data_IF_572110564206
#
_entry.id   IF_572110564206
#
_cell.length_a   1.000
_cell.length_b   1.000
_cell.length_c   1.000
_cell.angle_alpha   90.00
_cell.angle_beta   90.00
_cell.angle_gamma   90.00
#
_symmetry.space_group_name_H-M   'P 1'
#
loop_
_entity.id
_entity.type
_entity.pdbx_description
1 polymer ?
#
# COMPACT_ATOMS: atom_id res chain seq x y z
N UNK A 1 21.48 31.66 -45.67
CA UNK A 1 22.16 30.65 -44.94
C UNK A 1 21.18 30.32 -43.47
N UNK A 2 20.77 28.80 -43.26
CA UNK A 2 20.34 29.02 -42.24
C UNK A 2 20.76 28.50 -40.84
N UNK A 3 21.03 29.32 -39.40
CA UNK A 3 21.49 28.98 -39.20
C UNK A 3 21.26 27.83 -37.77
N UNK A 4 22.15 26.59 -38.17
CA UNK A 4 20.83 25.02 -36.95
C UNK A 4 21.67 25.64 -35.88
N UNK A 5 20.36 26.34 -34.83
CA UNK A 5 20.62 26.43 -33.15
C UNK A 5 20.62 25.10 -32.77
N UNK A 6 21.59 24.56 -32.48
CA UNK A 6 21.69 22.90 -31.84
C UNK A 6 21.56 23.09 -30.47
N UNK A 7 20.23 23.36 -30.00
CA UNK A 7 19.88 22.88 -28.91
C UNK A 7 20.52 21.35 -28.27
N UNK A 8 22.15 21.44 -27.84
CA UNK A 8 22.01 20.38 -26.59
C UNK A 8 21.00 20.45 -25.83
N UNK A 9 19.69 19.47 -26.63
CA UNK A 9 18.72 18.89 -25.01
C UNK A 9 19.63 17.37 -24.42
N UNK A 10 20.18 17.54 -23.17
CA UNK A 10 20.44 15.94 -22.89
C UNK A 10 19.68 15.23 -22.96
N UNK A 11 19.93 14.01 -23.39
CA UNK A 11 19.27 12.80 -23.28
C UNK A 11 18.15 12.99 -22.68
N UNK A 12 16.68 12.63 -23.36
CA UNK A 12 15.86 12.17 -22.30
C UNK A 12 15.58 11.23 -21.79
N UNK A 13 15.91 11.10 -20.25
CA UNK A 13 15.34 10.56 -19.52
C UNK A 13 13.89 10.53 -19.56
N UNK A 14 13.49 9.06 -19.62
CA UNK A 14 12.08 8.82 -20.20
C UNK A 14 11.49 9.07 -18.15
N UNK A 15 10.92 10.26 -18.28
CA UNK A 15 9.94 11.00 -17.25
C UNK A 15 8.37 10.60 -16.93
N UNK A 16 8.24 9.74 -18.46
CA UNK A 16 7.12 9.27 -18.25
C UNK A 16 6.80 8.35 -17.45
N UNK A 17 5.35 8.84 -16.88
CA UNK A 17 4.86 8.10 -15.85
C UNK A 17 4.64 8.86 -14.28
N UNK A 18 6.18 9.92 -14.03
CA UNK A 18 6.72 10.08 -12.92
C UNK A 18 5.79 11.38 -12.87
N UNK A 19 5.76 11.69 -11.12
CA UNK A 19 5.37 12.97 -10.63
C UNK A 19 5.69 14.29 -11.41
N UNK A 20 5.24 15.31 -11.95
CA UNK A 20 5.07 17.02 -11.82
C UNK A 20 6.64 17.12 -10.95
N UNK A 21 6.28 16.64 -10.17
CA UNK A 21 7.58 17.69 -9.13
C UNK A 21 8.86 16.49 -9.43
N UNK A 22 8.65 15.10 -9.35
CA UNK A 22 9.98 14.19 -10.40
C UNK A 22 10.81 15.35 -11.51
N UNK A 23 9.54 15.68 -12.24
CA UNK A 23 10.42 16.59 -13.45
C UNK A 23 10.63 17.45 -12.80
N UNK A 24 10.10 18.26 -12.12
CA UNK A 24 10.37 19.69 -12.08
C UNK A 24 12.09 19.96 -11.13
N UNK A 25 12.10 18.42 -10.35
CA UNK A 25 13.27 18.45 -9.12
C UNK A 25 14.64 18.12 -10.48
N UNK A 26 13.95 17.24 -11.29
CA UNK A 26 15.08 16.65 -12.68
C UNK A 26 15.49 17.58 -12.86
N UNK A 27 15.01 18.48 -13.91
CA UNK A 27 15.27 19.46 -14.72
C UNK A 27 16.03 20.97 -13.70
N UNK A 28 16.00 21.00 -12.30
CA UNK A 28 16.30 21.80 -11.54
C UNK A 28 18.01 21.53 -10.97
N UNK A 29 17.91 19.72 -10.81
CA UNK A 29 19.11 19.58 -10.70
C UNK A 29 20.02 19.05 -11.74
N UNK A 30 19.74 18.69 -12.97
CA UNK A 30 20.29 18.85 -14.20
C UNK A 30 20.89 20.24 -14.83
N UNK A 31 20.36 21.48 -14.28
CA UNK A 31 20.63 22.81 -14.73
C UNK A 31 22.06 23.13 -13.52
N UNK A 32 21.57 22.66 -12.54
CA UNK A 32 22.70 22.87 -11.48
C UNK A 32 24.05 21.87 -11.64
N UNK A 33 24.02 21.09 -12.09
CA UNK A 33 25.48 20.04 -12.47
C UNK A 33 25.97 20.92 -13.91
N UNK A 34 25.32 21.41 -14.89
CA UNK A 34 25.20 22.04 -15.95
C UNK A 34 26.29 23.25 -15.36
N UNK A 35 26.04 24.10 -14.45
CA UNK A 35 26.18 25.15 -13.93
C UNK A 35 27.42 25.14 -13.31
N UNK A 36 27.48 24.21 -12.42
CA UNK A 36 28.60 23.49 -11.68
C UNK A 36 29.61 23.03 -12.51
N UNK A 37 29.33 22.87 -13.73
CA UNK A 37 30.36 22.54 -14.77
C UNK A 37 31.08 23.35 -16.10
N UNK A 38 30.12 24.04 -15.93
CA UNK A 38 30.07 25.23 -16.84
C UNK A 38 31.44 26.32 -16.52
N UNK A 39 32.16 25.95 -15.15
CA UNK A 39 33.25 26.57 -14.52
C UNK A 39 34.62 26.22 -15.14
N UNK A 40 34.20 24.85 -15.77
CA UNK A 40 35.65 25.05 -16.74
C UNK A 40 35.47 24.53 -18.13
N UNK A 41 36.12 25.49 -18.67
CA UNK A 41 35.89 25.58 -20.34
C UNK A 41 36.71 24.86 -21.27
N UNK A 42 36.38 25.02 -22.45
CA UNK A 42 37.58 24.54 -23.42
C UNK A 42 39.01 25.34 -23.49
N UNK A 43 38.75 26.25 -23.21
CA UNK A 43 40.35 27.15 -23.15
C UNK A 43 40.99 27.00 -22.24
N UNK A 44 40.17 26.43 -21.03
CA UNK A 44 41.21 25.66 -19.75
C UNK A 44 41.50 23.90 -19.87
N UNK A 45 41.05 23.74 -20.42
CA UNK A 45 41.47 22.28 -21.17
C UNK A 45 42.64 23.00 -21.97
N UNK A 46 42.47 23.28 -23.26
CA UNK A 46 43.60 23.24 -24.05
C UNK A 46 44.85 24.04 -23.33
N UNK A 47 44.28 25.00 -22.18
CA UNK A 47 46.04 25.61 -21.75
C UNK A 47 46.50 24.34 -20.82
N UNK A 48 45.87 23.62 -20.08
CA UNK A 48 46.30 22.41 -19.54
C UNK A 48 46.69 20.97 -19.99
N UNK A 49 46.02 21.08 -20.89
CA UNK A 49 46.78 19.76 -21.90
C UNK A 49 46.81 19.71 -23.41
N UNK A 50 47.32 20.45 -24.02
CA UNK A 50 47.74 21.30 -25.52
C UNK A 50 47.90 19.83 -26.34
N UNK A 51 48.66 19.05 -25.85
CA UNK A 51 49.00 17.62 -26.32
C UNK A 51 47.82 17.14 -26.47
N UNK A 52 46.62 16.68 -25.68
CA UNK A 52 45.46 16.00 -25.38
C UNK A 52 44.04 16.83 -26.67
N UNK A 53 44.13 18.31 -25.98
CA UNK A 53 43.62 19.05 -27.10
C UNK A 53 43.62 18.98 -28.12
N UNK A 54 45.30 19.09 -28.93
CA UNK A 54 45.53 18.83 -30.28
C UNK A 54 45.15 17.73 -31.14
N UNK A 55 45.53 16.35 -30.44
CA UNK A 55 45.39 15.03 -31.12
C UNK A 55 43.26 15.05 -31.00
N UNK A 56 42.68 15.50 -29.80
CA UNK A 56 41.35 15.39 -30.20
C UNK A 56 40.75 16.72 -29.24
N UNK A 57 39.81 17.53 -30.15
CA UNK A 57 39.91 18.61 -29.63
C UNK A 57 38.54 18.58 -28.37
N UNK A 58 37.89 17.90 -28.54
CA UNK A 58 36.33 17.91 -27.72
C UNK A 58 36.39 16.52 -27.05
N UNK A 59 37.72 15.43 -26.91
CA UNK A 59 37.62 14.36 -26.15
C UNK A 59 37.61 14.05 -24.82
N UNK A 60 37.95 15.53 -23.95
CA UNK A 60 38.00 15.88 -22.76
C UNK A 60 36.67 16.86 -22.37
N UNK A 61 35.92 17.04 -23.13
CA UNK A 61 34.57 17.44 -22.74
C UNK A 61 33.60 16.44 -22.84
N UNK A 62 33.58 14.73 -23.93
CA UNK A 62 33.04 14.23 -23.88
C UNK A 62 33.37 13.17 -22.45
N UNK A 63 34.09 12.82 -22.52
CA UNK A 63 34.72 11.69 -21.03
C UNK A 63 33.74 13.05 -19.72
N UNK A 64 33.89 14.28 -19.46
CA UNK A 64 33.55 14.70 -18.77
C UNK A 64 32.08 14.77 -18.86
N UNK A 65 31.52 15.10 -19.54
CA UNK A 65 29.97 15.26 -19.88
C UNK A 65 29.11 13.26 -19.67
N UNK A 66 30.32 12.52 -19.81
CA UNK A 66 30.00 11.14 -20.08
C UNK A 66 29.62 10.65 -18.28
N UNK A 67 30.81 11.15 -17.22
CA UNK A 67 31.28 10.70 -16.28
C UNK A 67 30.01 11.35 -15.32
N UNK A 68 29.69 12.84 -15.58
CA UNK A 68 28.49 13.26 -15.25
C UNK A 68 27.12 12.84 -15.23
N UNK A 69 26.79 12.46 -16.15
CA UNK A 69 25.95 11.90 -16.46
C UNK A 69 25.63 10.80 -16.25
N UNK A 70 26.76 9.56 -15.71
CA UNK A 70 26.88 8.10 -14.83
C UNK A 70 26.28 8.44 -13.39
N UNK A 71 27.41 10.42 -13.06
CA UNK A 71 27.32 10.00 -11.47
C UNK A 71 25.90 10.77 -10.93
N UNK A 72 25.17 11.57 -12.15
CA UNK A 72 24.11 11.80 -11.47
C UNK A 72 22.93 11.01 -11.86
N UNK A 73 23.21 9.99 -12.84
CA UNK A 73 22.29 8.55 -12.61
C UNK A 73 22.74 8.04 -11.31
N UNK A 74 23.79 7.38 -10.56
CA UNK A 74 24.23 6.83 -9.61
C UNK A 74 23.94 7.29 -8.52
N UNK A 75 23.43 8.85 -8.01
CA UNK A 75 23.06 9.83 -6.92
C UNK A 75 21.57 9.68 -6.86
N UNK A 76 21.11 9.66 -7.83
CA UNK A 76 19.53 9.64 -8.43
C UNK A 76 18.68 8.30 -7.91
N UNK A 77 19.61 6.94 -8.42
CA UNK A 77 19.23 5.80 -8.16
C UNK A 77 19.76 5.53 -6.81
N UNK A 78 20.61 5.68 -6.30
CA UNK A 78 21.15 5.01 -5.03
C UNK A 78 20.39 5.69 -3.80
N UNK A 79 19.75 6.86 -4.00
CA UNK A 79 18.74 7.89 -2.74
C UNK A 79 17.59 7.47 -2.90
N UNK A 80 17.22 6.22 -4.30
CA UNK A 80 15.70 6.41 -4.68
C UNK A 80 14.45 7.52 -4.80
N UNK A 81 15.35 8.37 -5.61
CA UNK A 81 15.03 10.13 -5.28
C UNK A 81 13.80 10.37 -6.29
N UNK A 82 13.44 8.90 -7.49
CA UNK A 82 12.46 9.16 -7.91
C UNK A 82 11.11 8.51 -7.09
N UNK A 83 11.60 7.87 -6.65
CA UNK A 83 10.29 7.04 -6.40
C UNK A 83 9.81 7.61 -4.51
N UNK A 84 10.90 8.01 -4.22
CA UNK A 84 10.44 9.19 -3.33
C UNK A 84 10.11 10.37 -3.31
N UNK A 85 10.27 11.28 -3.86
CA UNK A 85 9.26 12.46 -4.58
C UNK A 85 8.28 12.09 -5.28
N UNK A 86 8.16 11.05 -5.57
CA UNK A 86 6.75 10.19 -6.47
C UNK A 86 5.44 10.28 -4.92
N UNK A 87 6.22 9.69 -3.98
CA UNK A 87 5.71 8.91 -2.70
C UNK A 87 5.69 10.27 -2.37
N UNK A 88 6.20 11.40 -2.03
CA UNK A 88 5.52 12.55 -1.20
C UNK A 88 4.31 13.30 -2.42
N UNK A 89 4.87 13.41 -3.76
CA UNK A 89 3.63 13.52 -4.23
C UNK A 89 2.48 13.25 -4.36
N UNK A 90 2.17 11.55 -3.78
CA UNK A 90 0.82 11.17 -3.76
C UNK A 90 0.76 11.48 -2.97
N UNK A 91 1.22 11.13 -1.50
CA UNK A 91 0.64 11.91 -0.13
C UNK A 91 0.59 13.75 -0.15
N UNK A 92 0.48 14.28 -0.71
CA UNK A 92 0.59 15.74 -1.02
C UNK A 92 -1.24 16.13 -1.65
N UNK A 93 -0.67 14.81 -3.10
CA UNK A 93 -2.49 14.73 -3.71
C UNK A 93 -3.23 14.39 -2.63
N UNK A 94 -3.21 13.10 -1.72
CA UNK A 94 -4.13 12.84 -0.46
C UNK A 94 -4.58 13.76 0.35
N UNK A 95 -3.51 14.06 0.80
CA UNK A 95 -3.88 15.39 1.95
C UNK A 95 -4.55 16.73 1.57
N UNK A 96 -4.53 16.88 0.51
CA UNK A 96 -4.90 18.16 -0.43
C UNK A 96 -6.58 17.79 -0.63
N UNK A 97 -6.98 15.97 -1.11
CA UNK A 97 -8.15 15.68 -1.16
C UNK A 97 -8.91 15.47 0.08
N UNK A 98 -7.85 14.76 1.44
CA UNK A 98 -8.45 15.12 2.29
C UNK A 98 -9.10 16.09 3.02
N UNK A 99 -8.38 17.80 2.67
CA UNK A 99 -8.67 18.75 3.37
C UNK A 99 -9.69 19.44 2.51
N UNK A 100 -9.96 19.43 1.01
CA UNK A 100 -11.20 19.71 0.36
C UNK A 100 -11.98 19.21 0.79
N UNK A 101 -12.49 17.63 0.87
CA UNK A 101 -13.66 16.66 1.66
C UNK A 101 -13.87 17.47 3.32
N UNK A 102 -12.64 17.49 4.04
CA UNK A 102 -12.92 18.35 4.93
C UNK A 102 -13.77 19.89 4.78
N UNK A 103 -13.39 20.67 4.06
CA UNK A 103 -14.62 21.83 3.74
C UNK A 103 -15.92 21.14 3.64
N UNK A 104 -15.92 20.47 2.80
CA UNK A 104 -17.19 20.20 2.05
C UNK A 104 -18.03 19.89 3.20
N UNK A 105 -17.90 19.31 4.58
CA UNK A 105 -18.11 18.97 5.66
C UNK A 105 -17.81 18.66 6.91
N UNK A 106 -17.54 19.93 7.47
CA UNK A 106 -17.03 20.28 8.56
C UNK A 106 -17.65 19.30 9.80
N UNK A 107 -18.45 18.69 9.88
CA UNK A 107 -18.99 18.07 11.22
C UNK A 107 -18.63 16.30 11.05
N UNK A 108 -18.02 16.31 9.87
CA UNK A 108 -18.10 14.43 10.30
C UNK A 108 -16.85 14.63 10.87
N UNK A 109 -17.33 13.39 12.37
CA UNK A 109 -16.04 12.63 13.02
C UNK A 109 -14.78 12.11 12.43
N UNK A 110 -15.07 11.79 10.67
CA UNK A 110 -13.69 11.64 10.05
C UNK A 110 -13.27 12.25 9.55
N UNK A 111 -13.52 13.49 9.78
CA UNK A 111 -12.81 14.71 8.74
C UNK A 111 -11.61 15.71 9.55
N UNK A 112 -11.49 15.03 11.23
CA UNK A 112 -10.84 15.76 12.41
C UNK A 112 -9.31 15.90 11.81
N UNK A 113 -9.19 17.18 11.35
CA UNK A 113 -7.93 17.89 11.07
C UNK A 113 -6.73 17.45 12.21
N UNK A 114 -7.13 16.81 12.89
CA UNK A 114 -6.43 16.17 14.50
C UNK A 114 -5.26 14.86 14.47
N UNK A 115 -4.92 14.58 13.32
CA UNK A 115 -3.74 13.78 12.68
C UNK A 115 -2.51 14.53 11.86
N UNK A 116 -2.44 15.93 12.15
CA UNK A 116 -1.18 16.83 11.48
C UNK A 116 -0.07 15.58 12.25
N UNK A 117 1.03 15.51 11.80
CA UNK A 117 2.12 15.10 12.09
C UNK A 117 3.07 16.26 12.58
N UNK A 118 3.46 16.19 13.77
CA UNK A 118 4.33 17.22 14.18
C UNK A 118 6.05 16.40 14.94
N UNK A 119 6.72 17.69 14.81
CA UNK A 119 8.00 17.57 15.24
C UNK A 119 8.20 16.82 17.17
N UNK A 120 7.23 17.81 17.86
CA UNK A 120 6.68 16.97 19.45
C UNK A 120 5.87 16.55 19.40
N UNK A 121 5.53 15.12 18.31
CA UNK A 121 4.40 14.05 18.80
C UNK A 121 4.56 12.79 19.11
N UNK A 122 4.42 12.64 20.24
CA UNK A 122 4.71 11.62 21.36
C UNK A 122 4.67 10.10 20.44
N UNK A 123 5.71 9.50 20.72
CA UNK A 123 5.56 8.23 20.09
C UNK A 123 4.64 7.38 20.39
N UNK A 124 4.06 7.11 21.62
CA UNK A 124 2.88 6.27 21.62
C UNK A 124 1.17 6.73 20.77
N UNK A 125 1.62 7.88 20.43
CA UNK A 125 -0.05 8.95 19.78
C UNK A 125 0.49 8.38 18.43
N UNK A 126 1.82 8.46 17.93
CA UNK A 126 2.15 8.38 16.27
C UNK A 126 1.83 6.73 16.35
N UNK A 127 2.26 5.84 17.44
CA UNK A 127 2.31 4.28 17.27
C UNK A 127 0.94 3.93 17.52
N UNK A 128 -0.27 4.75 18.11
CA UNK A 128 -1.50 4.24 18.13
C UNK A 128 -2.62 4.77 16.83
N UNK A 129 -1.92 6.15 16.14
CA UNK A 129 -2.51 6.56 15.11
C UNK A 129 -2.53 5.40 13.80
N UNK A 130 -1.00 4.52 13.82
CA UNK A 130 -1.06 2.80 12.96
C UNK A 130 -1.58 1.72 13.25
N UNK A 131 -1.22 1.56 15.12
CA UNK A 131 -2.49 0.34 15.20
C UNK A 131 -3.52 1.04 15.42
N UNK A 132 -4.53 1.85 15.86
CA UNK A 132 -5.79 1.93 16.21
C UNK A 132 -6.72 1.51 15.02
N UNK A 133 -6.43 2.03 13.76
CA UNK A 133 -6.75 1.57 12.50
C UNK A 133 -7.31 -0.41 12.16
N UNK A 134 -5.50 -0.43 12.63
CA UNK A 134 -6.06 -2.30 12.65
C UNK A 134 -6.42 -2.76 13.67
N UNK A 135 -6.73 -2.34 14.46
CA UNK A 135 -7.18 -2.91 16.14
C UNK A 135 -8.92 -2.80 15.74
N UNK A 136 -9.00 -1.87 15.19
CA UNK A 136 -10.59 -1.85 14.50
C UNK A 136 -10.91 -2.73 13.98
N UNK A 137 -10.24 -2.95 12.74
CA UNK A 137 -10.35 -3.76 11.68
C UNK A 137 -10.34 -5.24 11.98
N UNK A 138 -9.58 -5.68 12.91
CA UNK A 138 -9.57 -6.93 13.66
C UNK A 138 -11.08 -7.08 14.95
N UNK A 139 -11.19 -6.03 15.82
CA UNK A 139 -12.76 -6.03 16.17
C UNK A 139 -13.46 -6.55 15.41
N UNK A 140 -13.97 -5.64 14.10
CA UNK A 140 -15.13 -5.78 13.04
C UNK A 140 -14.85 -7.51 12.78
N UNK A 141 -13.86 -8.16 12.52
CA UNK A 141 -13.64 -9.72 12.08
C UNK A 141 -14.21 -10.57 13.31
N UNK A 142 -13.79 -10.02 13.99
CA UNK A 142 -13.77 -11.02 15.43
C UNK A 142 -15.18 -10.79 15.94
N UNK A 143 -15.94 -9.54 15.71
CA UNK A 143 -17.11 -9.48 16.06
C UNK A 143 -18.33 -10.12 14.93
N UNK A 144 -17.88 -10.47 13.68
CA UNK A 144 -18.89 -11.17 12.70
C UNK A 144 -18.23 -12.48 12.90
N UNK A 145 -17.04 -12.61 13.18
CA UNK A 145 -17.16 -14.69 13.15
C UNK A 145 -17.88 -15.19 14.69
N UNK A 146 -18.26 -14.35 15.93
CA UNK A 146 -19.00 -14.59 16.77
C UNK A 146 -20.65 -14.64 16.48
N UNK A 147 -20.85 -13.58 15.76
CA UNK A 147 -21.95 -13.99 15.10
C UNK A 147 -22.53 -14.90 14.54
N UNK A 148 -21.48 -15.23 13.11
CA UNK A 148 -21.70 -16.75 13.00
C UNK A 148 -21.63 -18.12 13.63
N UNK A 149 -20.91 -17.64 14.45
CA UNK A 149 -20.95 -18.85 15.33
C UNK A 149 -22.16 -18.81 16.33
N UNK A 150 -22.67 -17.81 16.85
CA UNK A 150 -23.72 -18.08 17.44
C UNK A 150 -24.88 -17.92 16.31
N UNK A 151 -24.76 -17.92 15.63
CA UNK A 151 -26.17 -17.87 14.55
C UNK A 151 -26.35 -19.88 14.56
N UNK A 152 -25.07 -20.36 13.65
CA UNK A 152 -24.79 -21.82 13.69
C UNK A 152 -24.96 -22.08 15.16
N UNK A 153 -24.75 -21.89 16.36
CA UNK A 153 -25.06 -22.77 17.68
C UNK A 153 -26.55 -22.69 17.62
N UNK A 154 -27.02 -21.79 17.53
CA UNK A 154 -28.67 -21.19 17.68
C UNK A 154 -29.11 -22.23 16.66
N UNK A 155 -29.00 -22.42 15.49
CA UNK A 155 -29.40 -23.54 14.37
C UNK A 155 -29.09 -24.72 14.45
N UNK A 156 -27.62 -25.22 15.10
CA UNK A 156 -28.30 -26.60 15.50
C UNK A 156 -28.63 -26.92 16.89
N UNK A 157 -29.23 -26.36 17.90
CA UNK A 157 -30.06 -26.19 19.11
C UNK A 157 -30.98 -26.64 18.69
N UNK A 158 -31.79 -26.20 17.38
CA UNK A 158 -32.87 -26.30 17.38
C UNK A 158 -33.16 -27.38 16.25
N UNK A 159 -32.06 -28.09 15.86
CA UNK A 159 -32.07 -28.84 14.65
C UNK A 159 -31.54 -30.63 16.23
N UNK A 160 -31.26 -30.35 17.03
CA UNK A 160 -30.94 -30.97 18.24
C UNK A 160 -32.24 -31.45 18.98
N UNK A 161 -33.21 -30.28 19.49
CA UNK A 161 -34.16 -30.48 20.27
C UNK A 161 -35.36 -30.74 19.44
N UNK A 162 -35.43 -30.85 17.97
CA UNK A 162 -36.10 -31.65 16.80
C UNK A 162 -36.22 -32.97 16.98
N UNK A 163 -34.63 -33.47 16.79
CA UNK A 163 -34.07 -34.99 16.91
C UNK A 163 -34.80 -35.89 17.86
N UNK A 164 -34.16 -34.95 19.10
CA UNK A 164 -34.81 -35.67 21.01
C UNK A 164 -36.27 -35.59 20.80
N UNK A 165 -37.12 -34.48 20.34
CA UNK A 165 -38.37 -34.79 20.37
C UNK A 165 -38.61 -35.91 19.31
N UNK A 166 -38.36 -36.25 17.96
CA UNK A 166 -38.36 -37.25 17.27
C UNK A 166 -38.13 -38.21 17.66
N UNK A 167 -37.07 -38.60 18.82
CA UNK A 167 -36.87 -40.07 19.24
C UNK A 167 -37.91 -40.15 20.33
N UNK A 168 -38.02 -39.48 21.68
CA UNK A 168 -38.94 -39.56 22.10
C UNK A 168 -40.32 -40.12 21.45
N UNK A 169 -40.89 -39.57 20.93
CA UNK A 169 -42.05 -40.10 19.90
C UNK A 169 -41.89 -41.59 19.47
N UNK A 170 -40.95 -42.24 18.55
CA UNK A 170 -40.36 -43.09 18.54
C UNK A 170 -40.35 -43.76 19.59
N UNK A 171 -39.65 -43.45 20.13
CA UNK A 171 -39.48 -44.57 22.02
C UNK A 171 -40.67 -45.07 22.32
N UNK A 172 -41.51 -43.75 22.34
CA UNK A 172 -42.85 -44.01 22.88
C UNK A 172 -43.93 -45.19 22.05
N UNK A 173 -43.53 -44.62 20.81
CA UNK A 173 -44.51 -45.52 19.92
C UNK A 173 -43.86 -47.33 19.82
N UNK A 174 -42.48 -47.85 19.85
CA UNK A 174 -41.64 -48.78 20.18
C UNK A 174 -42.20 -49.52 21.41
N UNK A 175 -42.03 -48.24 22.57
CA UNK A 175 -42.53 -48.97 23.66
C UNK A 175 -44.18 -49.69 23.87
N UNK A 176 -45.38 -48.81 23.19
CA UNK A 176 -46.59 -49.29 23.11
C UNK A 176 -46.30 -50.75 22.38
N UNK A 177 -45.86 -51.01 21.41
CA UNK A 177 -45.56 -51.94 20.70
C UNK A 177 -45.36 -52.97 21.22
N UNK A 178 -44.24 -53.05 22.23
CA UNK A 178 -43.80 -53.85 23.13
C UNK A 178 -44.61 -54.37 24.29
N UNK A 179 -45.42 -53.16 24.75
CA UNK A 179 -46.80 -54.11 25.58
C UNK A 179 -47.79 -54.63 25.29
N UNK A 180 -47.55 -54.14 23.74
CA UNK A 180 -48.78 -55.21 22.54
C UNK A 180 -48.91 -56.31 22.84
N UNK A 181 -47.04 -56.11 22.32
CA UNK A 181 -46.34 -57.90 22.16
C UNK A 181 -46.60 -58.65 23.24
N UNK A 182 -45.83 -58.27 24.80
CA UNK A 182 -46.03 -59.10 25.96
C UNK A 182 -47.32 -59.58 26.23
N UNK A 183 -48.07 -58.54 25.88
CA UNK A 183 -50.05 -58.77 26.16
C UNK A 183 -49.89 -60.23 25.70
N UNK A 184 -49.73 -60.23 24.43
CA UNK A 184 -50.26 -61.86 23.15
C UNK A 184 -49.02 -62.45 23.68
N UNK A 185 -47.96 -62.84 24.00
CA UNK A 185 -47.17 -63.40 24.91
C UNK A 185 -47.68 -64.37 25.92
N UNK A 186 -47.86 -63.31 26.85
CA UNK A 186 -48.40 -64.47 27.83
C UNK A 186 -49.71 -64.64 27.16
N UNK A 187 -50.96 -64.78 26.85
CA UNK A 187 -51.92 -65.28 26.82
C UNK A 187 -51.63 -66.67 25.35
N UNK A 188 -50.23 -66.34 24.66
CA UNK A 188 -50.39 -67.82 24.25
C UNK A 188 -49.55 -68.82 24.63
N UNK A 189 -48.81 -68.60 25.65
CA UNK A 189 -48.17 -69.13 27.15
C UNK A 189 -49.29 -70.02 27.55
N UNK A 190 -49.97 -71.38 27.18
CA UNK A 190 -50.79 -72.24 28.07
C UNK A 190 -49.78 -72.96 29.22
N UNK A 191 -49.83 -73.27 30.21
CA UNK A 191 -49.85 -74.00 31.23
C UNK A 191 -48.85 -75.16 30.42
N UNK A 192 -47.06 -75.57 30.66
CA UNK A 192 -46.79 -77.21 31.22
C UNK A 192 -46.56 -77.18 32.53
#
# INVERSE_FOLDING_TARGET
MSEVNTTNDPLPISTEGRSKRYVLFHKAFELAFQRANEKWTEEDCASCFPLIHAAAPHLLQTIRQESIDEEEKKITETWGAADGIDALHKAILESRRRAAAAKDNPNDPNNAHKDTWRPTLDPHTAVRAVKVPLLRQELERLKNEIEQGTARNMKLDAEMRSNVAAQEEATRKVQTLLVGLDKVQQHSTPLS
#
